data_IF_435305323689
#
_entry.id   IF_435305323689
#
_cell.length_a   1.000
_cell.length_b   1.000
_cell.length_c   1.000
_cell.angle_alpha   90.00
_cell.angle_beta   90.00
_cell.angle_gamma   90.00
#
_symmetry.space_group_name_H-M   'P 1'
#
loop_
_entity.id
_entity.type
_entity.pdbx_description
1 polymer ?
#
# COMPACT_ATOMS: atom_id res chain seq x y z
N UNK A 1 -12.84 -8.42 20.01
CA UNK A 1 -13.67 -7.51 18.84
C UNK A 1 -13.14 -6.44 18.57
N UNK A 2 -12.76 -5.35 19.42
CA UNK A 2 -12.15 -4.20 19.67
C UNK A 2 -10.80 -4.56 18.54
N UNK A 3 -9.74 -5.43 19.46
CA UNK A 3 -8.48 -5.15 18.55
C UNK A 3 -8.81 -6.19 16.76
N UNK A 4 -9.73 -6.64 16.80
CA UNK A 4 -9.79 -7.55 15.53
C UNK A 4 -9.94 -6.46 14.20
N UNK A 5 -11.16 -5.69 14.87
CA UNK A 5 -11.94 -5.01 13.87
C UNK A 5 -10.67 -3.54 13.51
N UNK A 6 -10.33 -2.73 14.42
CA UNK A 6 -8.85 -1.96 14.37
C UNK A 6 -7.86 -2.26 13.53
N UNK A 7 -7.28 -3.68 13.51
CA UNK A 7 -6.20 -4.21 12.96
C UNK A 7 -6.54 -4.22 11.84
N UNK A 8 -7.65 -4.96 11.51
CA UNK A 8 -8.37 -5.57 10.12
C UNK A 8 -8.52 -4.25 9.23
N UNK A 9 -8.98 -3.31 9.71
CA UNK A 9 -8.56 -2.15 9.18
C UNK A 9 -7.67 -1.51 8.82
N UNK A 10 -6.67 -1.44 9.80
CA UNK A 10 -5.29 -0.43 9.61
C UNK A 10 -4.38 -1.44 8.58
N UNK A 11 -3.90 -2.34 9.27
CA UNK A 11 -3.00 -3.37 8.38
C UNK A 11 -3.69 -4.37 7.31
N UNK A 12 -5.15 -4.58 7.34
CA UNK A 12 -5.62 -5.31 6.22
C UNK A 12 -6.15 -4.45 5.40
N UNK A 13 -6.69 -3.21 5.53
CA UNK A 13 -7.06 -2.30 4.31
C UNK A 13 -6.55 -0.96 3.97
N UNK A 14 -6.35 -0.63 4.91
CA UNK A 14 -5.60 0.77 4.50
C UNK A 14 -4.15 0.72 3.99
N UNK A 15 -3.59 -0.13 4.96
CA UNK A 15 -1.67 0.08 4.61
C UNK A 15 -1.71 -0.52 2.92
N UNK A 16 -2.59 -1.89 2.40
CA UNK A 16 -2.68 -2.11 1.21
C UNK A 16 -3.30 -0.98 -0.04
N UNK A 17 -4.18 -0.19 0.75
CA UNK A 17 -4.45 0.83 0.07
C UNK A 17 -3.53 1.81 -0.07
N UNK A 18 -3.13 2.28 1.10
CA UNK A 18 -1.64 3.21 0.51
C UNK A 18 -0.86 3.17 -0.07
N UNK A 19 -0.72 1.77 -0.65
CA UNK A 19 0.60 0.99 -1.59
C UNK A 19 -0.04 1.36 -2.92
N UNK A 20 -1.43 0.91 -2.85
CA UNK A 20 -1.95 1.09 -4.45
C UNK A 20 -2.11 2.35 -4.82
N UNK A 21 -2.24 3.57 -3.70
CA UNK A 21 -2.56 4.85 -4.41
C UNK A 21 -0.94 5.35 -4.93
N UNK A 22 0.16 5.05 -3.88
CA UNK A 22 1.48 5.53 -4.40
C UNK A 22 1.60 4.81 -6.02
N UNK A 23 1.38 3.03 -5.80
CA UNK A 23 2.00 2.86 -6.98
C UNK A 23 1.09 3.49 -8.35
N UNK A 24 -0.16 4.08 -8.56
CA UNK A 24 -0.54 4.23 -9.73
C UNK A 24 -1.02 5.83 -9.42
N UNK A 25 -1.12 6.47 -8.38
CA UNK A 25 -1.06 8.13 -8.43
C UNK A 25 -0.07 8.96 -8.43
N UNK A 26 0.83 8.00 -8.57
CA UNK A 26 2.28 8.46 -8.60
C UNK A 26 2.87 8.94 -10.41
N UNK A 27 1.92 7.88 -11.42
CA UNK A 27 1.66 8.57 -12.67
C UNK A 27 0.53 9.59 -13.02
N UNK A 28 -0.17 10.15 -12.10
CA UNK A 28 -0.61 10.62 -12.75
C UNK A 28 -0.34 12.35 -12.61
N UNK A 29 0.06 12.57 -13.80
CA UNK A 29 1.07 14.14 -14.24
C UNK A 29 0.26 15.27 -13.26
N UNK A 30 -0.98 15.31 -13.05
CA UNK A 30 -1.97 16.52 -13.06
C UNK A 30 -2.25 16.16 -11.37
N UNK A 31 -1.82 14.97 -10.16
CA UNK A 31 -1.34 15.07 -9.36
C UNK A 31 -0.12 15.81 -8.44
N UNK A 32 0.66 15.71 -9.18
CA UNK A 32 2.08 16.45 -8.80
C UNK A 32 2.78 15.58 -8.08
N UNK A 33 3.32 16.09 -6.62
CA UNK A 33 3.28 15.91 -5.40
C UNK A 33 2.33 15.08 -4.40
N UNK A 34 1.32 15.85 -4.93
CA UNK A 34 -0.33 15.12 -4.06
C UNK A 34 -0.02 13.63 -3.54
N UNK A 35 0.39 12.99 -4.55
CA UNK A 35 0.50 10.90 -4.39
C UNK A 35 1.18 11.16 -3.35
N UNK A 36 1.90 11.54 -3.20
CA UNK A 36 3.43 11.23 -2.05
C UNK A 36 2.57 11.45 -0.60
N UNK A 37 1.72 12.65 -0.37
CA UNK A 37 1.27 12.94 0.75
C UNK A 37 -0.22 12.22 0.82
N UNK A 38 -0.73 11.83 0.18
CA UNK A 38 -1.78 10.61 0.20
C UNK A 38 -1.36 9.24 0.49
N UNK A 39 -0.13 8.91 -0.43
CA UNK A 39 0.09 7.78 0.38
C UNK A 39 0.77 7.86 2.08
N UNK A 40 1.54 9.41 2.55
CA UNK A 40 1.88 9.33 3.37
C UNK A 40 0.70 9.24 4.52
N UNK A 41 0.20 10.26 4.54
CA UNK A 41 -1.12 10.29 5.51
C UNK A 41 -1.58 8.89 5.51
N UNK A 42 -2.34 8.11 4.58
CA UNK A 42 -2.77 7.15 4.72
C UNK A 42 -2.17 6.13 5.75
N UNK A 43 -0.96 6.28 5.26
CA UNK A 43 0.25 5.13 5.98
C UNK A 43 0.07 5.26 7.67
N UNK A 44 0.53 6.37 7.38
CA UNK A 44 1.07 7.38 9.23
C UNK A 44 -0.50 6.88 10.18
N UNK A 45 -1.40 7.16 9.55
CA UNK A 45 -3.12 6.71 9.82
C UNK A 45 -3.03 5.09 10.47
N UNK A 46 -2.98 4.35 9.23
CA UNK A 46 -2.95 3.43 9.16
C UNK A 46 -1.68 2.46 10.49
N UNK A 47 -0.54 2.98 10.39
CA UNK A 47 0.17 2.41 11.53
C UNK A 47 0.17 3.05 13.18
N UNK A 48 -0.84 4.05 13.12
CA UNK A 48 -1.44 4.44 14.44
C UNK A 48 -2.40 4.21 14.70
N UNK A 49 -3.13 3.65 14.05
CA UNK A 49 -4.32 2.73 14.38
C UNK A 49 -4.08 0.99 14.72
N UNK A 50 -3.32 0.78 14.10
CA UNK A 50 -2.70 -0.77 14.24
C UNK A 50 -1.75 -0.05 15.35
N UNK A 51 -0.91 0.47 15.96
CA UNK A 51 0.15 0.63 17.14
C UNK A 51 -0.81 0.66 18.33
N UNK A 52 -2.42 1.50 18.34
CA UNK A 52 -3.13 1.35 19.59
C UNK A 52 -3.94 -0.20 19.40
N UNK A 53 -4.35 -0.88 18.25
CA UNK A 53 -4.22 -2.08 18.25
C UNK A 53 -3.41 -3.39 18.58
N UNK A 54 -2.35 -3.27 18.06
CA UNK A 54 -1.16 -3.96 18.77
C UNK A 54 -0.89 -3.53 20.35
N UNK A 55 -1.19 -2.52 20.56
CA UNK A 55 -1.19 -2.54 22.34
C UNK A 55 -2.31 -3.18 23.09
N UNK A 56 -3.57 -3.38 22.31
CA UNK A 56 -4.42 -3.66 23.22
C UNK A 56 -4.76 -5.12 22.66
N UNK A 57 -3.52 -5.67 21.78
CA UNK A 57 -3.53 -7.00 21.85
C UNK A 57 -2.31 -8.23 22.56
N UNK A 58 -1.21 -6.98 23.04
CA UNK A 58 -0.32 -7.24 24.36
C UNK A 58 -1.08 -7.35 25.36
N UNK A 59 -2.18 -6.78 25.60
CA UNK A 59 -3.07 -6.29 27.15
C UNK A 59 -3.97 -7.76 27.22
N UNK A 60 -4.53 -8.22 25.89
CA UNK A 60 -5.12 -9.35 25.85
C UNK A 60 -4.61 -10.77 26.16
N UNK A 61 -3.22 -10.34 25.26
CA UNK A 61 -2.57 -12.04 25.75
C UNK A 61 -1.99 -11.92 26.75
N UNK A 62 -1.41 -10.76 27.68
CA UNK A 62 -1.02 -11.00 28.78
C UNK A 62 -2.29 -11.34 29.90
N UNK A 63 -3.48 -11.23 29.77
CA UNK A 63 -4.67 -10.72 30.20
C UNK A 63 -5.53 -12.57 30.10
N UNK A 64 -4.84 -13.63 29.68
CA UNK A 64 -5.48 -14.56 29.33
C UNK A 64 -4.14 -15.66 29.09
N UNK A 65 -3.76 -16.28 30.75
CA UNK A 65 -2.80 -16.65 30.81
C UNK A 65 -3.15 -18.57 30.68
N UNK A 66 -1.97 -18.89 29.92
CA UNK A 66 -2.51 -20.33 29.20
C UNK A 66 -2.93 -20.63 28.02
N UNK A 67 -2.75 -19.48 27.35
CA UNK A 67 -3.44 -19.46 25.71
C UNK A 67 -2.97 -18.94 24.95
N UNK A 68 -2.25 -19.76 23.94
CA UNK A 68 -1.02 -19.31 23.08
C UNK A 68 -1.34 -19.31 21.58
N UNK A 69 -1.52 -18.28 20.85
CA UNK A 69 -1.87 -17.79 19.90
C UNK A 69 -0.57 -17.41 19.16
N UNK A 70 0.53 -18.43 19.52
CA UNK A 70 2.09 -18.32 19.01
C UNK A 70 2.10 -17.59 17.34
N UNK A 71 1.00 -17.96 16.32
CA UNK A 71 1.47 -18.00 15.01
C UNK A 71 1.79 -16.68 14.74
N UNK A 72 0.05 -15.88 15.28
CA UNK A 72 -0.23 -14.79 15.28
C UNK A 72 0.61 -13.45 16.04
N UNK A 73 0.68 -13.92 17.48
CA UNK A 73 2.01 -13.14 18.06
C UNK A 73 2.88 -13.10 17.21
N UNK A 74 3.16 -13.91 17.01
CA UNK A 74 4.77 -13.93 16.16
C UNK A 74 4.84 -12.87 14.41
N UNK A 75 3.36 -13.45 13.91
CA UNK A 75 3.09 -12.01 12.46
C UNK A 75 3.07 -10.96 13.21
N UNK A 76 2.17 -10.81 14.22
CA UNK A 76 1.88 -9.74 14.62
C UNK A 76 3.11 -8.67 15.18
N UNK A 77 3.71 -9.27 15.76
CA UNK A 77 5.34 -8.60 16.27
C UNK A 77 6.46 -8.08 14.84
N UNK A 78 5.97 -9.18 14.34
CA UNK A 78 6.61 -8.73 12.75
C UNK A 78 6.64 -7.90 12.11
N UNK A 79 4.73 -7.28 12.45
CA UNK A 79 4.12 -6.71 11.22
C UNK A 79 4.57 -5.11 11.69
N UNK A 80 4.87 -5.15 13.20
CA UNK A 80 4.00 -4.00 13.78
C UNK A 80 5.91 -3.24 13.60
N UNK A 81 7.22 -4.29 13.70
CA UNK A 81 8.66 -3.96 13.69
C UNK A 81 8.78 -3.41 12.31
N UNK A 82 7.98 -4.06 11.03
CA UNK A 82 8.38 -3.57 9.85
C UNK A 82 7.59 -2.42 9.40
N UNK A 83 6.28 -2.16 9.91
CA UNK A 83 5.37 -0.94 9.71
C UNK A 83 6.53 0.29 10.62
N UNK A 84 7.19 0.08 12.06
CA UNK A 84 7.67 0.89 12.17
C UNK A 84 9.35 1.27 11.50
N UNK A 85 10.14 0.26 11.06
CA UNK A 85 10.69 0.27 10.00
C UNK A 85 10.76 1.33 8.77
N UNK A 86 9.32 1.23 8.37
CA UNK A 86 8.67 1.50 7.36
C UNK A 86 8.40 3.32 7.65
N UNK A 87 7.63 3.14 9.01
CA UNK A 87 7.54 4.79 9.31
C UNK A 87 9.28 5.51 9.37
N UNK A 88 10.17 4.45 10.09
CA UNK A 88 11.14 5.44 9.98
C UNK A 88 12.26 6.21 8.26
N UNK A 89 11.31 4.92 7.14
CA UNK A 89 11.98 5.04 6.43
C UNK A 89 11.54 6.74 5.68
N UNK A 90 10.36 6.90 5.79
CA UNK A 90 9.94 8.49 5.84
C UNK A 90 10.84 9.65 6.62
N UNK A 91 11.67 9.75 7.46
CA UNK A 91 12.49 10.08 8.49
C UNK A 91 13.70 10.72 7.81
N UNK A 92 14.36 9.23 7.45
CA UNK A 92 15.83 9.46 6.45
C UNK A 92 15.46 8.82 5.34
N UNK A 93 14.68 10.16 4.94
CA UNK A 93 14.42 9.80 3.23
C UNK A 93 15.60 11.09 2.54
N UNK A 94 16.74 10.00 1.57
CA UNK A 94 17.34 11.02 1.08
C UNK A 94 16.76 11.66 0.04
N UNK A 95 17.86 12.89 -0.34
CA UNK A 95 17.50 13.27 -1.50
C UNK A 95 17.52 12.84 -2.95
N UNK A 96 16.81 13.42 -3.82
CA UNK A 96 16.87 12.68 -5.01
C UNK A 96 18.29 12.44 -5.47
N UNK A 97 19.26 13.41 -5.51
CA UNK A 97 20.61 13.71 -6.12
C UNK A 97 21.56 12.43 -5.08
N UNK A 98 21.01 11.74 -3.92
CA UNK A 98 21.82 11.75 -3.05
C UNK A 98 22.39 9.79 -3.85
N UNK A 99 23.55 9.13 -3.91
CA UNK A 99 23.63 7.85 -4.61
C UNK A 99 22.84 6.81 -3.50
N UNK A 100 22.90 6.98 -1.97
CA UNK A 100 21.83 6.32 -0.94
C UNK A 100 20.30 6.18 -1.39
N UNK A 101 19.63 7.18 -2.40
CA UNK A 101 18.37 7.42 -2.60
C UNK A 101 17.88 5.76 -3.49
N UNK A 102 18.98 4.86 -4.03
CA UNK A 102 18.05 3.62 -4.70
C UNK A 102 18.19 2.64 -3.66
N UNK A 103 19.22 2.66 -2.51
CA UNK A 103 19.04 1.85 -1.81
C UNK A 103 17.97 2.18 -0.81
N UNK A 104 17.73 3.26 -0.21
CA UNK A 104 16.67 3.67 0.17
C UNK A 104 14.73 3.08 -0.58
N UNK A 105 15.55 3.32 -1.70
CA UNK A 105 13.70 2.97 -2.83
C UNK A 105 13.79 1.75 -2.32
N UNK A 106 14.71 0.26 -2.61
CA UNK A 106 14.65 -0.73 -2.57
C UNK A 106 14.34 -1.19 -1.08
N UNK A 107 15.04 -1.09 -0.11
CA UNK A 107 14.40 -0.80 1.28
C UNK A 107 13.02 -0.68 1.45
N UNK A 108 12.79 0.83 1.06
CA UNK A 108 11.19 0.99 1.21
C UNK A 108 10.42 -0.05 0.60
N UNK A 109 10.68 -0.25 -0.76
CA UNK A 109 9.36 -0.97 -1.33
C UNK A 109 9.77 -2.82 -0.74
N UNK A 110 11.01 -3.28 -0.65
CA UNK A 110 11.05 -4.70 0.09
C UNK A 110 9.84 -5.01 1.46
N UNK A 111 10.67 -3.85 1.79
CA UNK A 111 10.07 -3.58 3.69
C UNK A 111 8.55 -3.72 3.50
N UNK A 112 8.07 -2.43 2.70
CA UNK A 112 6.88 -2.04 2.18
C UNK A 112 6.00 -3.07 2.18
N UNK A 113 6.58 -4.31 0.83
CA UNK A 113 5.50 -5.44 0.92
C UNK A 113 5.67 -6.36 1.19
N UNK A 114 6.72 -6.77 2.26
CA UNK A 114 6.88 -7.69 3.57
C UNK A 114 5.85 -7.67 4.51
N UNK A 115 5.72 -6.26 4.72
CA UNK A 115 4.95 -5.72 5.77
C UNK A 115 3.46 -5.71 5.45
N UNK A 116 2.88 -5.67 4.49
CA UNK A 116 1.55 -5.53 3.43
C UNK A 116 1.26 -6.99 3.64
N UNK A 117 1.71 -8.12 3.19
CA UNK A 117 1.82 -9.67 3.12
C UNK A 117 1.56 -10.22 4.68
N UNK A 118 2.71 -9.75 5.72
CA UNK A 118 2.73 -10.19 6.74
C UNK A 118 1.16 -9.10 7.50
N UNK A 119 0.96 -8.10 7.10
CA UNK A 119 -0.66 -7.59 7.86
C UNK A 119 -1.35 -8.35 7.47
N UNK A 120 -1.45 -8.75 6.47
CA UNK A 120 -2.85 -9.47 5.46
C UNK A 120 -2.90 -10.19 6.28
N UNK A 121 -2.06 -11.22 6.31
CA UNK A 121 -1.84 -12.78 6.69
C UNK A 121 -2.44 -13.27 8.27
N UNK A 122 -1.90 -11.63 9.30
CA UNK A 122 -1.66 -11.80 10.37
C UNK A 122 -3.31 -11.63 10.63
N UNK A 123 -3.81 -10.62 9.98
CA UNK A 123 -5.32 -11.05 9.77
C UNK A 123 -6.26 -11.64 9.61
N UNK A 124 -6.01 -12.55 8.90
CA UNK A 124 -6.86 -14.05 8.55
C UNK A 124 -6.25 -14.88 9.64
N UNK A 125 -5.24 -14.67 10.52
CA UNK A 125 -4.78 -15.91 11.32
C UNK A 125 -5.72 -15.50 12.84
N UNK A 126 -5.98 -13.75 12.51
CA UNK A 126 -6.54 -13.50 13.60
C UNK A 126 -8.06 -13.72 13.71
N UNK A 127 -9.15 -13.85 12.56
CA UNK A 127 -10.13 -14.51 12.19
C UNK A 127 -10.15 -16.20 13.00
N UNK A 128 -8.87 -16.47 12.31
CA UNK A 128 -8.88 -18.07 13.27
C UNK A 128 -8.53 -18.52 14.95
N UNK A 129 -8.03 -17.73 15.12
CA UNK A 129 -7.54 -17.30 16.58
C UNK A 129 -9.31 -16.95 17.14
N UNK A 130 -9.99 -16.40 16.61
CA UNK A 130 -11.37 -15.61 17.11
C UNK A 130 -12.66 -16.61 17.26
N UNK A 131 -11.99 -18.17 16.31
CA UNK A 131 -13.08 -19.02 15.69
C UNK A 131 -14.31 -18.43 14.81
N UNK A 132 -13.62 -17.24 14.25
CA UNK A 132 -14.71 -16.06 13.22
C UNK A 132 -14.41 -16.49 11.89
N UNK A 133 -13.48 -17.78 11.57
CA UNK A 133 -12.66 -18.10 10.54
C UNK A 133 -14.14 -18.87 9.23
N UNK A 134 -15.60 -18.56 9.59
CA UNK A 134 -16.65 -18.62 8.85
C UNK A 134 -17.38 -17.42 9.09
N UNK A 135 -17.23 -16.38 9.74
CA UNK A 135 -17.73 -15.30 9.90
C UNK A 135 -18.14 -14.41 8.57
N UNK A 136 -19.49 -13.30 8.90
CA UNK A 136 -19.39 -12.46 7.57
C UNK A 136 -18.31 -11.26 8.17
N UNK A 137 -17.52 -11.55 8.80
CA UNK A 137 -16.68 -10.44 9.27
C UNK A 137 -15.35 -10.67 8.14
N UNK A 138 -15.13 -11.71 8.20
CA UNK A 138 -14.07 -12.30 7.13
C UNK A 138 -14.42 -11.97 5.80
N UNK A 139 -15.94 -12.97 5.75
CA UNK A 139 -16.10 -12.83 4.12
C UNK A 139 -16.44 -11.30 3.50
N UNK A 140 -16.89 -10.21 4.56
CA UNK A 140 -16.90 -9.09 4.15
C UNK A 140 -15.04 -8.34 3.96
N UNK A 141 -14.29 -9.23 4.94
CA UNK A 141 -12.58 -8.44 4.43
C UNK A 141 -12.50 -9.44 3.27
N UNK A 142 -12.62 -10.33 3.35
CA UNK A 142 -12.43 -11.27 1.53
C UNK A 142 -12.89 -10.69 0.62
N UNK A 143 -13.82 -9.71 0.29
CA UNK A 143 -14.52 -9.07 -0.39
C UNK A 143 -13.82 -8.01 -0.29
N UNK A 144 -13.71 -7.38 0.38
CA UNK A 144 -13.00 -6.00 0.45
C UNK A 144 -11.75 -6.16 -0.15
N UNK A 145 -10.85 -7.33 0.03
CA UNK A 145 -9.42 -7.43 -0.70
C UNK A 145 -9.62 -8.01 -1.72
N UNK A 146 -10.68 -8.74 -2.48
CA UNK A 146 -10.47 -8.72 -3.73
C UNK A 146 -11.17 -7.92 -4.73
N UNK A 147 -11.78 -6.88 -4.59
CA UNK A 147 -12.23 -5.81 -4.64
C UNK A 147 -10.91 -4.85 -5.23
N UNK A 148 -10.16 -4.41 -4.13
CA UNK A 148 -8.90 -3.95 -3.92
C UNK A 148 -7.36 -4.34 -4.90
N UNK A 149 -7.75 -5.92 -5.07
CA UNK A 149 -6.98 -6.90 -6.14
C UNK A 149 -7.32 -6.47 -7.42
N UNK A 150 -8.99 -6.84 -7.94
CA UNK A 150 -9.59 -6.58 -8.30
C UNK A 150 -8.87 -4.82 -9.32
N UNK A 151 -9.36 -3.94 -8.21
CA UNK A 151 -8.71 -2.89 -8.78
C UNK A 151 -7.62 -2.71 -9.25
N UNK A 152 -6.43 -3.34 -8.85
CA UNK A 152 -5.15 -3.41 -9.00
C UNK A 152 -5.14 -3.61 -10.61
N UNK A 153 -5.86 -4.61 -10.90
CA UNK A 153 -5.59 -5.91 -12.06
C UNK A 153 -6.01 -4.53 -12.87
N UNK A 154 -6.87 -3.87 -13.03
CA UNK A 154 -7.49 -2.72 -13.86
C UNK A 154 -6.76 -1.60 -14.24
N UNK A 155 -6.34 -1.19 -12.98
CA UNK A 155 -5.69 -0.34 -13.43
C UNK A 155 -4.23 -0.82 -13.85
N UNK A 156 -3.52 -2.03 -13.12
CA UNK A 156 -2.41 -2.18 -14.17
C UNK A 156 -2.41 -2.28 -15.87
N UNK A 157 -3.43 -2.93 -15.94
CA UNK A 157 -4.22 -3.13 -17.43
C UNK A 157 -4.03 -1.92 -18.22
N UNK A 158 -5.35 -0.99 -17.54
CA UNK A 158 -5.07 0.44 -18.41
C UNK A 158 -3.90 1.54 -17.97
N UNK A 159 -2.84 1.27 -17.35
CA UNK A 159 -1.45 1.61 -17.30
C UNK A 159 -0.61 0.78 -18.75
N UNK A 160 -1.08 -0.33 -18.96
CA UNK A 160 -0.22 -0.95 -19.90
C UNK A 160 -0.97 -0.40 -21.41
N UNK A 161 -2.24 -0.47 -21.10
CA UNK A 161 -3.04 0.15 -22.58
C UNK A 161 -2.48 1.81 -23.03
N UNK A 162 -2.35 2.75 -21.99
CA UNK A 162 -1.78 3.72 -22.31
C UNK A 162 -0.33 3.75 -22.44
N UNK A 163 0.44 3.06 -22.00
CA UNK A 163 1.74 2.82 -22.54
C UNK A 163 2.33 2.10 -23.51
N UNK A 164 1.39 1.03 -24.14
CA UNK A 164 1.12 0.89 -25.40
C UNK A 164 0.99 1.68 -26.44
N UNK A 165 -0.27 2.85 -26.03
CA UNK A 165 -0.82 3.57 -26.96
C UNK A 165 0.36 4.60 -27.26
N UNK A 166 1.30 5.16 -25.99
CA UNK A 166 1.89 6.44 -26.54
C UNK A 166 3.39 5.68 -27.05
N UNK A 167 4.00 4.23 -26.80
CA UNK A 167 4.64 3.74 -27.54
C UNK A 167 4.60 3.73 -29.34
N UNK A 168 3.02 3.82 -29.80
CA UNK A 168 2.58 3.50 -31.23
C UNK A 168 3.00 5.30 -31.29
N UNK A 169 1.87 5.59 -30.58
CA UNK A 169 2.05 7.43 -30.97
C UNK A 169 3.43 7.75 -31.23
N UNK A 170 4.22 7.47 -30.43
CA UNK A 170 6.33 7.72 -30.54
C UNK A 170 6.77 7.28 -31.69
N UNK A 171 6.39 5.85 -32.52
CA UNK A 171 6.61 5.43 -33.18
C UNK A 171 6.22 6.31 -34.39
N UNK A 172 4.90 6.39 -34.88
CA UNK A 172 4.17 6.94 -36.09
C UNK A 172 4.79 8.94 -36.09
N UNK A 173 4.90 9.33 -34.70
CA UNK A 173 5.81 10.47 -34.40
C UNK A 173 7.66 10.46 -35.07
N UNK A 174 8.43 9.33 -34.98
CA UNK A 174 9.41 9.11 -35.67
C UNK A 174 9.49 9.00 -37.00
N UNK A 175 8.31 8.08 -37.80
CA UNK A 175 8.00 7.87 -39.44
C UNK A 175 7.51 8.80 -39.63
N UNK A 176 7.10 10.22 -39.13
CA UNK A 176 7.01 11.46 -39.60
C UNK A 176 5.08 11.70 -40.29
N UNK A 177 4.69 10.57 -39.69
CA UNK A 177 2.79 10.01 -39.81
C UNK A 177 2.57 10.92 -39.46
N UNK A 178 2.78 11.71 -38.00
CA UNK A 178 1.90 12.39 -37.25
C UNK A 178 3.18 13.81 -37.16
N UNK A 179 2.27 14.96 -37.56
CA UNK A 179 3.30 16.02 -37.76
C UNK A 179 2.49 16.89 -36.32
N UNK A 180 3.08 17.85 -35.80
CA UNK A 180 2.47 18.37 -34.53
C UNK A 180 2.03 19.78 -34.46
N UNK A 181 0.66 19.42 -35.38
CA UNK A 181 -0.35 20.67 -35.53
C UNK A 181 -0.63 21.35 -34.34
N UNK A 182 0.51 22.13 -33.57
CA UNK A 182 -0.10 22.99 -32.40
C UNK A 182 0.67 23.89 -31.59
N UNK A 183 1.75 24.62 -32.29
CA UNK A 183 2.30 25.57 -31.98
C UNK A 183 3.00 26.37 -32.82
N UNK A 184 2.39 26.89 -33.88
CA UNK A 184 2.82 27.82 -34.75
C UNK A 184 1.58 29.07 -34.50
N UNK A 185 -0.29 28.86 -34.12
CA UNK A 185 -1.13 29.61 -34.63
C UNK A 185 -0.61 30.79 -33.14
N UNK A 186 -0.27 30.70 -32.84
CA UNK A 186 -0.12 31.54 -31.42
C UNK A 186 1.42 32.76 -31.63
N UNK A 187 2.06 33.17 -32.69
CA UNK A 187 2.60 34.85 -32.68
C UNK A 187 2.53 35.08 -33.61
N UNK A 188 1.33 34.91 -34.32
CA UNK A 188 0.88 35.74 -35.25
C UNK A 188 -0.52 36.37 -35.01
N UNK A 189 -1.10 37.10 -33.75
CA UNK A 189 -2.56 37.08 -33.55
C UNK A 189 -2.29 38.61 -32.20
#
# INVERSE_FOLDING_TARGET
MVHGIMNAISWGVMLPSGAVAARYFRHIQSLGPAWFYIHAGVQLSAFFLGTVGFAIGLKLGNSSPGVTYGLHRKLGIAAFCLGGLQTLALLFRPKTTNKYRKYWKSYHHFVGYACVVIGVVNVFEGFEVMGAGGSYGKLAYCLCLSTLIGACIALEVNSWVIFCRKSKEDKLRREGIISDKGSTDLIHS
#
